data_IF_280578821466
#
_entry.id   IF_280578821466
#
_cell.length_a   1.000
_cell.length_b   1.000
_cell.length_c   1.000
_cell.angle_alpha   90.00
_cell.angle_beta   90.00
_cell.angle_gamma   90.00
#
_symmetry.space_group_name_H-M   'P 1'
#
loop_
_entity.id
_entity.type
_entity.pdbx_description
1 polymer ?
#
# COMPACT_ATOMS: atom_id res chain seq x y z
N UNK A 1 -10.14 19.35 -10.58
CA UNK A 1 -10.23 18.86 -8.91
C UNK A 1 -11.15 17.83 -8.44
N UNK A 2 -12.00 17.34 -8.69
CA UNK A 2 -12.53 16.69 -8.43
C UNK A 2 -12.35 15.14 -8.89
N UNK A 3 -12.23 14.98 -10.26
CA UNK A 3 -11.82 13.86 -10.89
C UNK A 3 -10.56 13.15 -10.14
N UNK A 4 -9.50 14.19 -9.99
CA UNK A 4 -8.03 13.87 -9.70
C UNK A 4 -8.02 13.85 -8.29
N UNK A 5 -9.19 14.34 -7.37
CA UNK A 5 -9.52 14.04 -5.58
C UNK A 5 -10.15 12.60 -5.83
N UNK A 6 -10.78 11.68 -6.75
CA UNK A 6 -11.35 10.59 -6.50
C UNK A 6 -10.21 9.68 -6.85
N UNK A 7 -9.53 9.84 -7.72
CA UNK A 7 -8.61 8.92 -7.98
C UNK A 7 -7.86 8.94 -6.96
N UNK A 8 -7.82 9.79 -6.20
CA UNK A 8 -6.72 9.67 -4.51
C UNK A 8 -7.60 8.59 -3.54
N UNK A 9 -8.54 8.26 -3.91
CA UNK A 9 -9.20 7.84 -3.23
C UNK A 9 -9.16 5.99 -3.36
N UNK A 10 -8.79 5.79 -4.42
CA UNK A 10 -7.66 4.30 -4.97
C UNK A 10 -6.37 4.53 -3.91
N UNK A 11 -5.33 5.20 -4.32
CA UNK A 11 -4.65 5.13 -3.33
C UNK A 11 -4.75 5.15 -2.17
N UNK A 12 -5.78 5.78 -1.73
CA UNK A 12 -5.91 5.32 -0.44
C UNK A 12 -6.22 4.18 0.24
N UNK A 13 -7.45 3.49 -0.73
CA UNK A 13 -7.77 2.46 -0.59
C UNK A 13 -6.89 1.58 -0.55
N UNK A 14 -5.66 1.41 -1.50
CA UNK A 14 -4.76 0.32 -1.84
C UNK A 14 -3.14 0.63 -0.10
N UNK A 15 -3.52 2.03 0.63
CA UNK A 15 -2.62 2.34 1.44
C UNK A 15 -3.13 2.10 2.87
N UNK A 16 -4.23 1.68 2.98
CA UNK A 16 -4.87 0.77 4.25
C UNK A 16 -5.09 0.07 4.28
N UNK A 17 -4.60 -1.11 3.53
CA UNK A 17 -4.34 -2.42 3.18
C UNK A 17 -2.83 -2.84 3.80
N UNK A 18 -2.45 -1.48 3.78
CA UNK A 18 -1.11 -2.03 4.58
C UNK A 18 -1.39 -2.03 6.39
N UNK A 19 -1.97 -1.93 6.85
CA UNK A 19 -2.01 -1.91 8.21
C UNK A 19 -3.08 -3.11 8.92
N UNK A 20 -3.85 -3.64 7.13
CA UNK A 20 -4.77 -4.69 7.48
C UNK A 20 -4.12 -5.88 7.07
N UNK A 21 -4.37 -6.09 5.45
CA UNK A 21 -4.01 -7.39 4.79
C UNK A 21 -2.41 -7.90 4.93
N UNK A 22 -1.37 -6.53 5.13
CA UNK A 22 -0.20 -7.06 5.19
C UNK A 22 0.42 -7.82 6.63
N UNK A 23 -0.87 -6.98 7.56
CA UNK A 23 -0.14 -7.10 8.72
C UNK A 23 -0.53 -8.82 9.16
N UNK A 24 -1.82 -9.12 8.03
CA UNK A 24 -2.52 -10.67 8.24
C UNK A 24 -1.52 -11.35 7.32
N UNK A 25 -1.40 -10.71 6.38
CA UNK A 25 -0.05 -12.00 5.47
C UNK A 25 1.01 -12.14 6.54
N UNK A 26 1.73 -11.20 6.99
CA UNK A 26 3.11 -11.36 7.84
C UNK A 26 2.69 -12.30 9.38
N UNK A 27 1.63 -11.90 9.50
CA UNK A 27 0.92 -12.88 10.97
C UNK A 27 1.10 -14.45 10.45
N UNK A 28 0.73 -14.35 9.44
CA UNK A 28 1.20 -16.56 8.62
C UNK A 28 2.22 -16.54 8.20
N UNK A 29 3.57 -15.76 7.98
CA UNK A 29 4.74 -15.80 8.21
C UNK A 29 6.04 -16.12 9.23
N UNK A 30 6.94 -16.57 8.79
CA UNK A 30 8.11 -17.04 10.10
C UNK A 30 8.30 -15.33 10.24
N UNK A 31 8.14 -15.19 11.65
CA UNK A 31 8.11 -13.48 11.97
C UNK A 31 9.95 -13.96 12.92
N UNK A 32 10.13 -14.75 12.91
CA UNK A 32 11.85 -15.32 13.86
C UNK A 32 12.74 -14.51 13.22
N UNK A 33 13.20 -13.76 13.54
CA UNK A 33 14.73 -13.55 12.58
C UNK A 33 15.88 -13.98 13.89
N UNK A 34 16.32 -15.18 13.46
CA UNK A 34 16.91 -15.53 14.79
C UNK A 34 16.56 -15.58 16.19
N UNK A 35 16.92 -14.86 17.47
CA UNK A 35 16.72 -15.69 18.78
C UNK A 35 15.35 -14.18 18.94
N UNK A 36 15.39 -13.45 17.74
CA UNK A 36 13.88 -12.17 17.68
C UNK A 36 12.57 -12.36 17.12
N UNK A 37 12.06 -12.11 17.80
CA UNK A 37 10.40 -12.19 17.21
C UNK A 37 10.03 -10.96 16.86
N UNK A 38 9.59 -10.83 15.48
CA UNK A 38 9.46 -9.56 14.99
C UNK A 38 7.77 -9.83 14.48
N UNK A 39 7.40 -8.73 15.64
CA UNK A 39 5.65 -8.31 15.50
C UNK A 39 5.27 -7.95 13.96
N UNK A 40 4.17 -8.81 13.29
CA UNK A 40 4.25 -8.30 11.88
C UNK A 40 3.57 -6.77 11.44
N UNK A 41 3.22 -6.06 13.16
CA UNK A 41 2.86 -4.95 12.77
C UNK A 41 3.78 -4.01 12.79
N UNK A 42 5.47 -4.19 13.41
CA UNK A 42 6.77 -3.56 13.57
C UNK A 42 6.76 -3.31 11.60
N UNK A 43 6.32 -4.11 10.90
CA UNK A 43 6.86 -4.02 8.98
C UNK A 43 6.16 -2.75 8.80
N UNK A 44 5.86 -1.84 9.44
CA UNK A 44 5.30 -0.23 9.00
C UNK A 44 6.13 0.64 9.31
N UNK A 45 6.95 0.00 10.08
CA UNK A 45 8.79 0.62 10.12
C UNK A 45 9.50 0.37 8.92
N UNK A 46 9.40 -0.45 8.16
CA UNK A 46 10.13 -0.21 6.89
C UNK A 46 9.46 0.27 5.84
N UNK A 47 7.93 1.00 5.75
CA UNK A 47 7.11 1.42 5.21
C UNK A 47 8.09 3.09 5.78
N UNK A 48 7.70 3.54 7.08
CA UNK A 48 8.31 4.82 7.58
C UNK A 48 10.06 5.27 6.87
N UNK A 49 10.42 3.69 7.14
CA UNK A 49 12.32 4.34 6.87
C UNK A 49 12.06 4.17 5.40
N UNK A 50 11.46 3.60 4.60
CA UNK A 50 11.30 4.06 3.34
C UNK A 50 11.12 5.49 3.03
N UNK A 51 9.96 5.96 3.01
CA UNK A 51 9.60 7.20 3.11
C UNK A 51 11.13 8.17 3.63
N UNK A 52 11.81 7.85 5.00
CA UNK A 52 12.55 8.61 5.02
C UNK A 52 13.91 8.60 3.95
N UNK A 53 14.12 7.44 3.33
CA UNK A 53 14.94 7.78 2.12
C UNK A 53 14.58 8.34 0.78
N UNK A 54 13.33 8.28 0.68
CA UNK A 54 12.89 8.53 -0.85
C UNK A 54 12.56 10.06 -0.51
N UNK A 55 12.39 10.78 0.70
CA UNK A 55 11.82 11.59 0.68
C UNK A 55 13.56 12.83 -0.07
N UNK A 56 14.65 12.57 0.90
CA UNK A 56 15.77 13.56 0.37
C UNK A 56 16.15 12.94 -1.13
N UNK A 57 15.56 11.49 -1.25
CA UNK A 57 16.06 11.41 -2.77
C UNK A 57 15.46 11.79 -3.94
N UNK A 58 14.04 12.07 -3.65
CA UNK A 58 13.00 13.04 -4.20
C UNK A 58 14.01 14.42 -4.63
N UNK A 59 14.12 14.94 -3.28
CA UNK A 59 14.11 16.15 -3.72
C UNK A 59 15.74 17.21 -4.50
N UNK A 60 16.30 16.07 -3.96
CA UNK A 60 18.03 15.92 -4.30
C UNK A 60 18.13 15.46 -5.61
N UNK A 61 17.90 14.25 -6.02
CA UNK A 61 18.19 13.63 -7.30
C UNK A 61 17.00 13.77 -8.62
N UNK A 62 15.58 12.90 -7.84
CA UNK A 62 14.52 13.34 -9.14
C UNK A 62 14.14 14.61 -9.73
N UNK A 63 14.05 15.60 -8.52
CA UNK A 63 13.29 17.15 -8.91
C UNK A 63 14.37 17.82 -9.96
N UNK A 64 16.26 17.75 -9.39
CA UNK A 64 17.06 17.89 -10.14
C UNK A 64 17.12 17.72 -11.80
N UNK A 65 16.96 16.27 -11.53
CA UNK A 65 17.28 15.19 -12.76
C UNK A 65 16.05 15.59 -13.32
N UNK A 66 14.85 15.83 -13.38
CA UNK A 66 13.61 16.18 -13.77
C UNK A 66 13.53 17.65 -14.39
N UNK A 67 13.97 18.58 -14.07
CA UNK A 67 14.37 19.73 -14.52
C UNK A 67 15.51 19.77 -15.47
N UNK A 68 15.92 18.91 -15.43
CA UNK A 68 17.01 18.68 -16.32
C UNK A 68 16.49 18.28 -17.70
N UNK A 69 15.88 17.46 -17.96
CA UNK A 69 15.25 16.80 -19.14
C UNK A 69 13.96 17.44 -19.19
N UNK A 70 13.22 18.24 -18.24
CA UNK A 70 11.57 18.80 -18.95
C UNK A 70 11.73 20.13 -19.06
N UNK A 71 12.97 21.02 -18.22
CA UNK A 71 13.13 22.35 -18.39
C UNK A 71 11.74 23.03 -16.95
N UNK A 72 10.76 22.21 -16.75
CA UNK A 72 10.07 23.35 -16.15
C UNK A 72 10.70 22.95 -14.13
N UNK A 73 10.49 24.40 -13.67
CA UNK A 73 11.37 24.89 -12.81
C UNK A 73 10.96 23.63 -11.60
N UNK A 74 9.45 23.05 -11.20
CA UNK A 74 9.21 21.88 -10.85
C UNK A 74 9.73 20.45 -11.06
N UNK A 75 10.23 20.57 -11.93
CA UNK A 75 10.74 19.36 -12.85
C UNK A 75 9.46 18.13 -13.56
N UNK A 76 9.05 18.16 -12.81
CA UNK A 76 7.40 17.00 -13.32
C UNK A 76 6.23 17.98 -12.94
N UNK A 77 4.90 18.30 -13.79
CA UNK A 77 4.08 18.02 -13.24
C UNK A 77 3.07 17.81 -11.78
N UNK A 78 2.34 18.23 -11.38
CA UNK A 78 1.60 17.42 -10.32
C UNK A 78 0.50 16.27 -10.31
N UNK A 79 0.20 16.45 -11.63
CA UNK A 79 -0.97 15.45 -12.43
C UNK A 79 0.02 13.85 -12.70
N UNK A 80 1.51 14.49 -13.18
CA UNK A 80 2.31 13.31 -13.68
C UNK A 80 2.94 12.70 -12.17
N UNK A 81 3.04 13.36 -11.56
CA UNK A 81 3.71 12.98 -9.94
C UNK A 81 2.85 11.73 -9.16
N UNK A 82 1.20 12.51 -9.25
CA UNK A 82 0.33 11.89 -8.31
C UNK A 82 0.19 10.30 -9.49
N UNK A 83 0.38 10.66 -10.95
CA UNK A 83 0.24 9.16 -11.53
C UNK A 83 1.25 8.38 -11.65
N UNK A 84 2.50 8.79 -10.91
CA UNK A 84 3.50 7.70 -11.06
C UNK A 84 3.34 7.09 -9.47
N UNK A 85 2.66 7.81 -8.46
CA UNK A 85 2.27 7.25 -7.20
C UNK A 85 1.34 6.08 -7.30
N UNK A 86 0.66 6.58 -8.04
CA UNK A 86 -0.81 5.43 -8.33
C UNK A 86 -0.05 4.07 -9.35
N UNK A 87 0.72 4.15 -10.64
CA UNK A 87 1.04 3.75 -10.69
C UNK A 87 2.16 2.63 -10.23
N UNK A 88 3.06 3.06 -9.05
CA UNK A 88 3.85 2.62 -8.28
C UNK A 88 2.96 1.80 -6.90
N UNK A 89 1.88 1.96 -6.50
CA UNK A 89 1.00 0.94 -6.04
C UNK A 89 0.69 0.00 -6.92
N UNK A 90 0.46 0.44 -7.90
CA UNK A 90 -0.35 -0.79 -8.63
C UNK A 90 0.98 -1.74 -8.37
N UNK A 91 2.17 -1.53 -8.84
CA UNK A 91 3.24 -2.86 -8.63
C UNK A 91 3.59 -3.01 -7.50
N UNK A 92 3.85 -1.87 -6.33
CA UNK A 92 3.25 -2.85 -4.75
C UNK A 92 2.46 -3.60 -4.68
N UNK A 93 0.99 -3.79 -5.37
CA UNK A 93 -0.26 -4.57 -4.97
C UNK A 93 0.48 -6.19 -6.16
N UNK A 94 1.25 -5.85 -6.72
CA UNK A 94 1.14 -6.81 -7.57
C UNK A 94 2.54 -7.86 -7.12
N UNK A 95 3.41 -6.95 -6.70
CA UNK A 95 4.35 -7.83 -5.40
C UNK A 95 4.33 -8.08 -4.39
N UNK A 96 2.97 -7.74 -3.69
CA UNK A 96 2.07 -8.14 -2.71
C UNK A 96 1.27 -10.08 -2.69
N UNK A 97 1.06 -9.47 -4.26
CA UNK A 97 0.25 -10.60 -4.33
C UNK A 97 1.37 -12.08 -5.23
N UNK A 98 2.16 -11.89 -5.82
CA UNK A 98 3.45 -12.81 -5.76
C UNK A 98 4.01 -13.27 -4.46
N UNK A 99 4.06 -12.53 -3.72
CA UNK A 99 4.60 -13.01 -2.01
C UNK A 99 3.50 -13.97 -1.75
N UNK A 100 2.44 -13.85 -2.01
CA UNK A 100 0.72 -14.59 -1.29
C UNK A 100 0.68 -15.93 -2.20
N UNK A 101 0.83 -15.47 -3.58
CA UNK A 101 0.83 -16.67 -4.39
C UNK A 101 1.80 -18.22 -4.03
N UNK A 102 3.24 -17.47 -3.70
CA UNK A 102 4.41 -17.94 -3.03
C UNK A 102 3.75 -18.89 -2.02
N UNK A 103 3.63 -17.65 -0.88
CA UNK A 103 2.87 -18.66 0.81
C UNK A 103 2.12 -19.41 0.68
N UNK A 104 1.23 -18.88 -0.46
CA UNK A 104 0.06 -20.22 -0.53
C UNK A 104 0.78 -21.60 -0.88
N UNK A 105 1.51 -21.49 -1.96
CA UNK A 105 1.90 -22.81 -2.76
C UNK A 105 2.91 -23.63 -1.98
N UNK A 106 4.03 -22.83 -1.03
CA UNK A 106 3.83 -23.92 0.01
C UNK A 106 3.58 -23.69 1.50
N UNK A 107 2.44 -23.23 1.81
CA UNK A 107 1.78 -23.51 2.72
C UNK A 107 0.72 -25.18 2.14
N UNK A 108 0.34 -25.03 0.64
CA UNK A 108 -0.03 -26.42 0.14
C UNK A 108 0.96 -27.74 0.32
N UNK A 109 2.06 -27.07 -0.42
CA UNK A 109 3.55 -28.76 -0.62
C UNK A 109 3.33 -28.68 1.26
N UNK A 110 3.44 -28.38 1.98
CA UNK A 110 3.76 -28.44 3.57
C UNK A 110 2.59 -29.25 4.12
N UNK A 111 1.48 -29.64 3.57
CA UNK A 111 0.32 -29.62 4.10
C UNK A 111 -0.14 -28.66 5.44
N UNK A 112 0.24 -27.34 5.85
CA UNK A 112 0.53 -26.44 6.70
C UNK A 112 -0.97 -25.88 6.48
N UNK A 113 -1.63 -25.89 5.34
CA UNK A 113 -3.34 -25.64 5.29
C UNK A 113 -4.35 -26.69 6.15
N UNK A 114 -3.90 -27.35 6.59
CA UNK A 114 -4.76 -28.11 8.07
C UNK A 114 -4.44 -27.85 8.87
N UNK A 115 -2.92 -27.72 9.18
CA UNK A 115 -2.34 -27.57 10.77
C UNK A 115 -2.51 -26.18 11.07
N UNK A 116 -2.82 -25.13 10.33
CA UNK A 116 -2.78 -23.77 10.53
C UNK A 116 -1.25 -22.80 11.19
N UNK A 117 -0.22 -23.39 10.96
CA UNK A 117 0.80 -23.02 11.55
C UNK A 117 1.52 -22.24 10.28
N UNK A 118 2.28 -21.32 10.76
CA UNK A 118 2.67 -20.14 10.10
C UNK A 118 4.05 -20.78 8.90
N UNK A 119 3.94 -20.27 7.68
CA UNK A 119 4.64 -20.55 6.73
C UNK A 119 5.92 -20.57 6.70
N UNK A 120 7.08 -21.15 6.91
CA UNK A 120 8.12 -21.14 7.30
C UNK A 120 9.07 -20.02 6.05
N UNK A 121 8.49 -18.99 5.32
CA UNK A 121 8.76 -17.90 4.63
C UNK A 121 8.96 -17.03 5.44
N UNK A 122 10.17 -16.10 5.50
CA UNK A 122 10.74 -14.92 6.35
C UNK A 122 9.75 -13.95 5.83
N UNK A 123 9.07 -13.21 7.04
CA UNK A 123 8.14 -12.08 6.85
C UNK A 123 9.49 -10.81 6.40
N UNK A 124 10.84 -11.01 5.75
CA UNK A 124 11.53 -9.75 5.59
C UNK A 124 10.99 -10.14 4.08
N UNK A 125 10.38 -11.07 3.14
CA UNK A 125 10.20 -11.45 2.16
C UNK A 125 8.71 -10.26 1.80
N UNK A 126 8.54 -9.30 2.49
CA UNK A 126 7.30 -8.00 2.88
C UNK A 126 8.16 -7.11 3.07
N UNK A 127 9.36 -6.97 2.66
CA UNK A 127 10.49 -5.73 2.42
C UNK A 127 10.22 -5.11 0.96
N UNK A 128 10.04 -5.94 -0.05
CA UNK A 128 10.17 -4.90 -1.33
C UNK A 128 8.70 -4.28 -1.18
N UNK A 129 7.45 -4.93 -0.88
CA UNK A 129 6.01 -4.29 -1.01
C UNK A 129 5.88 -2.81 -0.27
N UNK A 130 6.78 -2.96 1.06
CA UNK A 130 6.84 -1.77 2.16
C UNK A 130 7.25 -0.97 1.27
N UNK A 131 8.59 -1.14 1.06
CA UNK A 131 9.49 0.04 0.40
C UNK A 131 8.87 0.53 -0.74
N UNK A 132 8.61 -0.22 -1.76
CA UNK A 132 7.87 0.15 -2.89
C UNK A 132 6.62 1.44 -2.51
N UNK A 133 5.56 0.61 -1.55
CA UNK A 133 4.76 1.56 -1.07
C UNK A 133 5.00 2.88 -0.53
N UNK A 134 6.09 2.98 0.23
CA UNK A 134 6.70 4.35 0.83
C UNK A 134 7.11 4.96 -0.66
N UNK A 135 7.67 4.53 -1.32
CA UNK A 135 8.12 5.19 -2.90
C UNK A 135 6.95 5.78 -3.36
N UNK A 136 5.41 5.24 -3.76
CA UNK A 136 4.86 5.46 -4.32
C UNK A 136 3.94 6.61 -3.16
N UNK A 137 3.58 6.45 -2.00
CA UNK A 137 4.10 7.15 -1.32
C UNK A 137 4.43 8.92 -1.31
N UNK A 138 5.32 9.17 -1.28
CA UNK A 138 6.77 10.08 -1.24
C UNK A 138 5.58 10.71 -3.17
N UNK A 139 5.73 10.15 -4.19
CA UNK A 139 5.68 10.56 -5.32
C UNK A 139 3.92 11.18 -5.23
N UNK A 140 3.15 10.39 -4.84
CA UNK A 140 2.07 10.86 -4.77
C UNK A 140 1.48 11.89 -3.59
N UNK A 141 1.84 12.16 -2.35
CA UNK A 141 1.61 12.29 -1.61
C UNK A 141 1.94 14.29 -2.18
N UNK A 142 3.23 14.30 -2.50
CA UNK A 142 3.48 15.47 -2.69
C UNK A 142 3.11 16.20 -3.81
N UNK A 143 2.68 15.02 -4.46
CA UNK A 143 1.97 15.42 -5.94
C UNK A 143 0.77 15.96 -5.54
N UNK A 144 -0.28 15.46 -4.97
CA UNK A 144 -1.65 15.85 -4.16
C UNK A 144 -1.46 17.04 -3.09
N UNK A 145 -0.45 17.37 -2.58
CA UNK A 145 -0.17 19.01 -2.06
C UNK A 145 0.34 19.74 -2.65
N UNK A 146 0.83 19.83 -3.26
CA UNK A 146 1.19 20.65 -4.14
C UNK A 146 -0.28 21.41 -5.11
N UNK A 147 -0.30 20.01 -5.90
CA UNK A 147 -2.05 20.37 -6.85
C UNK A 147 -3.20 20.89 -5.62
N UNK A 148 -3.25 20.16 -4.73
CA UNK A 148 -4.62 21.31 -3.81
C UNK A 148 -3.85 22.42 -3.33
N UNK A 149 -2.57 22.80 -2.94
CA UNK A 149 -2.24 24.47 -2.66
C UNK A 149 -2.27 25.23 -3.74
N UNK A 150 -1.64 24.73 -5.30
CA UNK A 150 -1.58 26.03 -6.39
C UNK A 150 -2.83 25.88 -7.25
N UNK A 151 -4.30 25.22 -6.87
CA UNK A 151 -5.13 25.19 -7.45
C UNK A 151 -6.70 25.84 -6.29
N UNK A 152 -6.37 26.43 -5.07
CA UNK A 152 -7.24 26.30 -4.00
C UNK A 152 -6.45 27.43 -3.49
N UNK A 153 -7.87 28.72 -3.69
CA UNK A 153 -7.81 29.86 -2.71
C UNK A 153 -7.25 29.85 -1.80
N UNK A 154 -6.52 30.86 -1.47
CA UNK A 154 -5.40 31.19 -0.07
C UNK A 154 -6.28 30.74 1.31
N UNK A 155 -8.15 31.34 1.22
CA UNK A 155 -8.96 30.87 2.01
C UNK A 155 -9.51 29.86 2.28
N UNK A 156 -8.91 28.95 1.65
CA UNK A 156 -9.64 27.02 0.94
C UNK A 156 -9.09 26.45 1.51
N UNK A 157 -7.45 26.56 2.57
CA UNK A 157 -6.82 25.67 2.93
C UNK A 157 -7.45 24.50 3.98
N UNK A 158 -8.23 25.27 5.04
CA UNK A 158 -9.20 24.18 5.29
C UNK A 158 -9.95 23.15 5.12
N UNK A 159 -10.50 23.49 3.63
CA UNK A 159 -11.47 22.86 3.04
C UNK A 159 -10.30 21.72 1.96
N UNK A 160 -9.54 21.67 1.62
CA UNK A 160 -8.41 20.64 1.56
C UNK A 160 -7.81 19.40 2.55
N UNK A 161 -7.77 20.26 3.55
CA UNK A 161 -7.02 19.32 4.99
C UNK A 161 -8.50 18.33 4.95
N UNK A 162 -9.80 19.06 4.46
CA UNK A 162 -11.15 18.04 4.79
C UNK A 162 -11.32 17.12 4.16
N UNK A 163 -10.91 17.91 2.41
CA UNK A 163 -10.78 16.63 1.31
C UNK A 163 -9.86 15.75 1.73
N UNK A 164 -8.84 16.44 2.38
CA UNK A 164 -7.62 14.81 1.94
C UNK A 164 -8.19 13.93 3.04
N UNK A 165 -8.64 14.04 4.42
CA UNK A 165 -9.69 13.50 5.26
C UNK A 165 -10.67 12.18 4.68
N UNK A 166 -11.21 13.30 3.83
CA UNK A 166 -12.73 12.26 3.16
C UNK A 166 -12.04 11.58 2.00
N UNK A 167 -10.87 11.78 1.41
CA UNK A 167 -10.14 10.67 0.39
C UNK A 167 -9.69 9.57 1.27
N UNK A 168 -9.49 9.91 2.82
CA UNK A 168 -8.54 8.77 3.50
C UNK A 168 -9.98 7.91 4.18
N UNK A 169 -11.19 8.63 4.45
CA UNK A 169 -12.18 7.79 4.76
C UNK A 169 -12.75 7.26 3.91
N UNK A 170 -13.06 7.30 2.80
CA UNK A 170 -13.43 7.04 1.73
C UNK A 170 -12.96 5.68 0.85
N UNK A 171 -11.32 5.75 0.56
CA UNK A 171 -10.87 4.85 0.62
C UNK A 171 -11.03 3.74 1.55
N UNK A 172 -10.81 3.70 2.99
CA UNK A 172 -11.08 3.12 4.30
C UNK A 172 -12.56 2.16 3.94
N UNK A 173 -13.59 3.32 3.27
CA UNK A 173 -14.86 2.57 3.22
C UNK A 173 -14.85 1.89 2.08
N UNK A 174 -14.08 2.28 0.96
CA UNK A 174 -13.82 1.60 -0.23
C UNK A 174 -12.97 0.07 0.04
N UNK A 175 -11.89 -0.20 0.68
CA UNK A 175 -11.09 -0.97 0.92
C UNK A 175 -12.15 -1.98 1.69
N UNK A 176 -13.24 -1.74 3.04
CA UNK A 176 -13.65 -2.27 3.48
C UNK A 176 -15.42 -2.84 2.77
N UNK A 177 -15.59 -2.48 1.66
CA UNK A 177 -16.50 -2.76 0.26
C UNK A 177 -15.55 -3.97 -0.35
N UNK A 178 -14.49 -3.38 -1.08
CA UNK A 178 -14.20 -4.81 -1.41
C UNK A 178 -13.87 -6.17 -0.52
N UNK A 179 -13.78 -6.17 0.33
CA UNK A 179 -13.20 -7.00 1.97
C UNK A 179 -15.13 -7.23 1.76
N UNK A 180 -15.95 -6.73 1.97
CA UNK A 180 -16.94 -7.23 1.80
C UNK A 180 -17.42 -8.08 0.96
N UNK A 181 -18.08 -7.27 -0.41
CA UNK A 181 -17.95 -8.08 -1.49
C UNK A 181 -17.31 -9.47 -2.33
N UNK A 182 -16.05 -9.32 -1.94
CA UNK A 182 -14.95 -10.53 -2.14
C UNK A 182 -15.31 -11.58 -0.89
N UNK A 183 -15.79 -11.07 0.27
CA UNK A 183 -16.28 -12.15 1.32
C UNK A 183 -17.55 -12.59 0.68
N UNK A 184 -18.50 -11.70 0.68
CA UNK A 184 -19.86 -12.08 -0.06
C UNK A 184 -19.32 -13.44 -1.18
N UNK A 185 -19.22 -12.87 -1.96
CA UNK A 185 -19.11 -14.21 -3.05
C UNK A 185 -18.26 -15.17 -3.07
N UNK A 186 -16.72 -15.19 -2.07
CA UNK A 186 -16.14 -16.46 -2.43
C UNK A 186 -17.23 -17.17 -0.76
N UNK A 187 -17.99 -16.87 0.01
CA UNK A 187 -18.79 -17.59 1.20
C UNK A 187 -20.40 -18.05 0.24
N UNK A 188 -20.72 -17.71 -1.09
CA UNK A 188 -21.79 -17.78 -1.48
C UNK A 188 -22.05 -19.62 -1.53
N UNK A 189 -20.89 -20.21 -1.47
CA UNK A 189 -21.65 -22.25 -1.88
C UNK A 189 -21.00 -22.14 -0.93
N UNK A 190 -20.75 -22.01 0.31
CA UNK A 190 -20.79 -22.61 1.90
C UNK A 190 -19.49 -22.92 2.02
N UNK A 191 -18.34 -22.46 1.44
CA UNK A 191 -16.92 -22.56 1.80
C UNK A 191 -16.15 -21.65 2.75
N UNK A 192 -15.37 -21.71 3.19
CA UNK A 192 -14.67 -20.93 4.30
C UNK A 192 -14.18 -19.47 3.32
N UNK A 193 -14.92 -18.65 3.70
CA UNK A 193 -14.32 -17.51 2.86
C UNK A 193 -13.14 -16.78 2.62
N UNK A 194 -12.64 -16.23 1.31
CA UNK A 194 -11.50 -15.91 1.41
C UNK A 194 -10.34 -15.16 2.81
N UNK A 195 -11.13 -14.64 3.08
CA UNK A 195 -10.43 -14.49 4.72
C UNK A 195 -11.04 -15.33 5.82
N UNK A 196 -10.57 -16.34 5.77
CA UNK A 196 -10.64 -17.66 7.22
C UNK A 196 -10.30 -17.01 8.34
N UNK A 197 -10.69 -17.72 9.55
CA UNK A 197 -9.49 -18.06 10.60
C UNK A 197 -8.47 -18.35 10.23
N UNK A 198 -8.46 -19.33 9.63
CA UNK A 198 -7.10 -19.86 9.22
C UNK A 198 -6.98 -19.34 7.92
N UNK A 199 -5.38 -18.15 7.89
CA UNK A 199 -4.76 -17.59 6.87
C UNK A 199 -4.74 -18.66 5.76
N UNK A 200 -4.35 -20.23 6.13
CA UNK A 200 -3.84 -21.04 4.73
C UNK A 200 -4.66 -21.67 4.58
N UNK A 201 -5.87 -21.72 4.75
CA UNK A 201 -7.21 -22.42 3.95
C UNK A 201 -8.14 -21.28 3.17
N UNK A 202 -7.58 -20.05 3.09
CA UNK A 202 -8.11 -18.52 2.40
C UNK A 202 -7.88 -19.49 0.78
N UNK A 203 -9.27 -19.26 -0.13
CA UNK A 203 -9.05 -19.10 -1.67
C UNK A 203 -8.06 -17.83 -2.45
#
# INVERSE_FOLDING_TARGET
MFPIWASGIIFSAVYAQMSTMFVQQGRAMNCKIGSFQLPPAALGTFDTASVIIWVPLYDRFIVPLARRFTGVDKGFTEIQRMGIGLFVSVLCMAAAAIVEIIRLHMARDLGLVESGDPVPISVLWQIPQYFILGAGEVFYFIGQLEFFYDQSPDAMRSLCSALALLTNALGNYLSSLILTLVTYFTTMDGQQGWISDNLNSGH
#
